data_IF_257737275322
#
_entry.id   IF_257737275322
#
_cell.length_a   1.000
_cell.length_b   1.000
_cell.length_c   1.000
_cell.angle_alpha   90.00
_cell.angle_beta   90.00
_cell.angle_gamma   90.00
#
_symmetry.space_group_name_H-M   'P 1'
#
loop_
_entity.id
_entity.type
_entity.pdbx_description
1 polymer ?
#
# COMPACT_ATOMS: atom_id res chain seq x y z
N UNK A 1 41.54 21.08 39.30
CA UNK A 1 41.85 20.81 37.86
C UNK A 1 40.59 19.98 37.45
N UNK A 2 40.49 19.26 38.30
CA UNK A 2 39.79 18.00 37.27
C UNK A 2 37.76 18.41 37.03
N UNK A 3 37.32 19.16 38.04
CA UNK A 3 35.96 19.57 37.84
C UNK A 3 35.65 20.20 36.32
N UNK A 4 36.17 21.30 36.12
CA UNK A 4 35.87 21.47 34.85
C UNK A 4 36.35 20.73 33.41
N UNK A 5 37.38 19.69 33.16
CA UNK A 5 36.83 18.84 32.33
C UNK A 5 35.76 17.82 32.35
N UNK A 6 35.22 17.60 33.27
CA UNK A 6 33.96 16.88 33.83
C UNK A 6 33.05 17.49 33.25
N UNK A 7 32.64 19.03 33.48
CA UNK A 7 31.89 19.90 33.22
C UNK A 7 31.47 19.83 31.46
N UNK A 8 32.98 19.99 30.68
CA UNK A 8 32.99 20.35 29.59
C UNK A 8 32.51 18.93 28.75
N UNK A 9 33.20 17.81 29.10
CA UNK A 9 32.44 16.44 28.54
C UNK A 9 30.96 16.47 28.61
N UNK A 10 30.56 16.81 29.40
CA UNK A 10 28.97 16.50 29.75
C UNK A 10 27.79 17.14 28.42
N UNK A 11 28.56 19.30 28.82
CA UNK A 11 28.38 19.65 28.30
C UNK A 11 28.21 19.05 26.10
N UNK A 12 29.46 18.40 26.18
CA UNK A 12 29.42 18.00 24.33
C UNK A 12 28.58 16.79 23.93
N UNK A 13 28.01 16.02 25.08
CA UNK A 13 27.52 14.64 25.49
C UNK A 13 25.67 15.42 25.25
N UNK A 14 25.46 16.54 26.25
CA UNK A 14 24.33 16.73 25.91
C UNK A 14 23.75 17.53 24.47
N UNK A 15 24.65 18.51 23.95
CA UNK A 15 24.43 18.75 22.73
C UNK A 15 24.72 17.84 21.62
N UNK A 16 25.46 17.03 22.10
CA UNK A 16 25.79 15.97 20.58
C UNK A 16 23.94 14.78 20.93
N UNK A 17 23.53 15.01 21.92
CA UNK A 17 22.32 14.40 21.86
C UNK A 17 20.93 14.68 21.85
N UNK A 18 21.09 16.33 21.87
CA UNK A 18 19.77 17.43 21.39
C UNK A 18 19.99 17.08 19.64
N UNK A 19 21.45 17.18 19.10
CA UNK A 19 21.12 17.13 17.29
C UNK A 19 21.05 15.60 17.27
N UNK A 20 21.01 14.42 17.68
CA UNK A 20 20.57 13.52 17.37
C UNK A 20 19.01 13.21 17.58
N UNK A 21 18.66 13.48 18.46
CA UNK A 21 17.14 14.22 18.78
C UNK A 21 16.46 14.56 17.37
N UNK A 22 16.87 15.99 17.21
CA UNK A 22 16.56 16.85 16.07
C UNK A 22 16.67 16.20 14.78
N UNK A 23 17.81 15.07 14.13
CA UNK A 23 17.82 13.91 12.74
C UNK A 23 17.02 13.37 13.26
N UNK A 24 16.55 12.57 14.23
CA UNK A 24 15.62 11.60 14.13
C UNK A 24 13.81 12.09 14.34
N UNK A 25 14.04 12.93 14.85
CA UNK A 25 12.45 13.73 14.51
C UNK A 25 12.26 14.27 13.13
N UNK A 26 13.53 14.70 12.22
CA UNK A 26 13.32 15.00 10.90
C UNK A 26 13.27 13.90 9.96
N UNK A 27 14.12 13.20 10.23
CA UNK A 27 13.82 11.69 9.27
C UNK A 27 12.58 10.96 9.75
N UNK A 28 11.72 11.00 10.10
CA UNK A 28 10.06 10.53 10.88
C UNK A 28 9.35 11.45 10.09
N UNK A 29 9.70 13.10 10.05
CA UNK A 29 8.89 13.63 9.02
C UNK A 29 9.37 13.01 8.27
N UNK A 30 10.40 13.05 7.42
CA UNK A 30 10.70 12.63 5.96
C UNK A 30 9.57 11.46 5.53
N UNK A 31 10.16 10.48 6.10
CA UNK A 31 9.39 8.90 6.12
C UNK A 31 8.14 9.59 5.74
N UNK A 32 7.42 10.06 7.00
CA UNK A 32 5.64 9.91 6.46
C UNK A 32 5.39 11.27 5.71
N UNK A 33 6.62 11.78 5.14
CA UNK A 33 5.69 12.48 3.62
C UNK A 33 6.19 11.71 2.71
N UNK A 34 6.95 10.49 2.59
CA UNK A 34 7.05 10.15 1.88
C UNK A 34 5.85 9.15 1.64
N UNK A 35 5.42 8.43 2.36
CA UNK A 35 4.07 7.33 2.42
C UNK A 35 3.40 8.46 1.87
N UNK A 36 2.88 9.44 2.49
CA UNK A 36 1.86 10.56 2.17
C UNK A 36 1.64 10.61 0.99
N UNK A 37 3.03 11.12 0.16
CA UNK A 37 2.39 11.08 -1.05
C UNK A 37 3.13 9.99 -2.03
N UNK A 38 3.35 8.28 -1.34
CA UNK A 38 3.24 7.30 -2.48
C UNK A 38 1.20 6.99 -2.04
N UNK A 39 1.02 7.49 -0.95
CA UNK A 39 -0.48 7.20 -0.67
C UNK A 39 -1.84 8.12 -2.15
N UNK A 40 -1.36 9.49 -2.19
CA UNK A 40 -1.25 9.80 -2.76
C UNK A 40 -1.44 9.82 -4.47
N UNK A 41 -0.14 9.34 -4.94
CA UNK A 41 -0.39 8.51 -6.11
C UNK A 41 -0.79 7.48 -6.63
N UNK A 42 -1.43 6.58 -5.05
CA UNK A 42 -2.05 5.62 -5.31
C UNK A 42 -3.45 5.72 -5.52
N UNK A 43 -4.05 6.87 -5.09
CA UNK A 43 -5.45 6.86 -5.26
C UNK A 43 -5.75 7.89 -6.44
N UNK A 44 -4.63 8.84 -6.88
CA UNK A 44 -4.54 9.40 -8.38
C UNK A 44 -4.24 8.44 -9.24
N UNK A 45 -4.27 7.20 -9.03
CA UNK A 45 -3.77 6.40 -9.98
C UNK A 45 -5.29 5.56 -10.22
N UNK A 46 -5.96 5.33 -9.06
CA UNK A 46 -7.22 4.58 -8.71
C UNK A 46 -8.67 5.50 -9.13
N UNK A 47 -8.13 6.85 -9.03
CA UNK A 47 -9.51 8.02 -9.69
C UNK A 47 -9.09 7.78 -11.14
N UNK A 48 -8.21 7.90 -11.72
CA UNK A 48 -8.03 7.48 -13.21
C UNK A 48 -8.44 6.59 -13.84
N UNK A 49 -7.96 5.36 -13.47
CA UNK A 49 -8.99 4.21 -13.86
C UNK A 49 -10.41 4.36 -13.95
N UNK A 50 -11.15 4.73 -12.38
CA UNK A 50 -12.35 4.93 -12.38
C UNK A 50 -12.76 6.15 -13.50
N UNK A 51 -11.82 7.02 -14.07
CA UNK A 51 -13.07 7.94 -15.09
C UNK A 51 -12.57 7.20 -16.62
N UNK A 52 -11.43 6.54 -16.25
CA UNK A 52 -11.20 6.12 -17.86
C UNK A 52 -12.23 4.67 -18.32
N UNK A 53 -12.92 4.65 -17.07
CA UNK A 53 -13.50 3.07 -17.03
C UNK A 53 -13.04 1.53 -17.09
N UNK A 54 -11.68 1.67 -16.43
CA UNK A 54 -11.11 0.57 -16.77
C UNK A 54 -11.15 -0.36 -15.84
N UNK A 55 -10.96 -1.40 -15.90
CA UNK A 55 -12.00 -2.40 -14.79
C UNK A 55 -10.79 -3.07 -14.18
N UNK A 56 -10.29 -3.31 -12.52
CA UNK A 56 -9.51 -3.58 -11.77
C UNK A 56 -9.42 -4.66 -11.00
N UNK A 57 -8.81 -5.14 -9.96
CA UNK A 57 -9.42 -5.69 -8.91
C UNK A 57 -9.36 -5.11 -7.75
N UNK A 58 -10.38 -5.34 -7.03
CA UNK A 58 -10.89 -4.77 -5.79
C UNK A 58 -9.64 -5.05 -4.81
N UNK A 59 -8.81 -6.35 -4.89
CA UNK A 59 -7.93 -6.77 -3.63
C UNK A 59 -6.74 -5.97 -3.81
N UNK A 60 -6.13 -6.09 -5.21
CA UNK A 60 -4.60 -5.69 -5.43
C UNK A 60 -4.80 -4.54 -6.35
N UNK A 61 -5.45 -3.90 -6.91
CA UNK A 61 -6.23 -3.13 -7.88
C UNK A 61 -4.87 -2.98 -9.04
N UNK A 62 -4.47 -4.52 -9.34
CA UNK A 62 -4.38 -4.95 -11.30
C UNK A 62 -5.61 -4.83 -12.07
N UNK A 63 -4.48 -4.63 -13.01
CA UNK A 63 -5.81 -4.42 -14.53
C UNK A 63 -5.91 -5.64 -14.93
N UNK A 64 -4.88 -6.62 -14.49
CA UNK A 64 -4.59 -8.18 -15.26
C UNK A 64 -6.11 -9.04 -14.74
N UNK A 65 -6.65 -9.13 -15.72
CA UNK A 65 -8.43 -9.66 -15.43
C UNK A 65 -8.34 -10.47 -16.29
N UNK A 66 -9.11 -11.89 -16.02
CA UNK A 66 -9.48 -12.88 -16.94
C UNK A 66 -11.13 -13.15 -16.60
N UNK A 67 -11.83 -13.13 -17.99
CA UNK A 67 -13.17 -13.07 -17.44
C UNK A 67 -13.56 -14.27 -18.17
N UNK A 68 -14.40 -15.16 -17.37
CA UNK A 68 -13.99 -17.12 -17.81
C UNK A 68 -15.62 -17.53 -17.07
N UNK A 69 -16.51 -18.07 -17.83
CA UNK A 69 -17.30 -18.96 -17.38
C UNK A 69 -17.34 -20.06 -16.29
N UNK A 70 -18.47 -19.64 -15.11
CA UNK A 70 -18.25 -20.90 -13.86
C UNK A 70 -18.32 -22.13 -15.02
N UNK A 71 -17.56 -23.04 -14.96
CA UNK A 71 -17.39 -24.74 -15.20
C UNK A 71 -18.72 -25.31 -14.41
N UNK A 72 -18.58 -26.85 -14.73
CA UNK A 72 -19.36 -27.81 -14.23
C UNK A 72 -18.68 -27.69 -12.84
N UNK A 73 -19.05 -28.04 -11.85
CA UNK A 73 -19.28 -28.27 -10.60
C UNK A 73 -19.20 -29.80 -10.63
N UNK A 74 -18.93 -30.54 -9.63
CA UNK A 74 -19.37 -32.29 -9.40
C UNK A 74 -20.61 -31.35 -8.87
N UNK A 75 -20.15 -30.81 -7.69
CA UNK A 75 -21.20 -30.68 -6.30
C UNK A 75 -22.87 -30.23 -7.15
N UNK A 76 -22.59 -29.05 -8.41
CA UNK A 76 -23.71 -28.49 -8.28
C UNK A 76 -24.16 -28.95 -9.80
N UNK A 77 -23.65 -30.11 -10.25
CA UNK A 77 -23.91 -30.23 -12.12
C UNK A 77 -23.38 -28.88 -12.85
N UNK A 78 -24.26 -28.50 -13.58
CA UNK A 78 -24.33 -27.63 -15.04
C UNK A 78 -24.90 -26.02 -14.33
N UNK A 79 -25.56 -26.50 -13.39
CA UNK A 79 -26.14 -25.27 -12.71
C UNK A 79 -25.38 -23.95 -12.18
N UNK A 80 -25.02 -23.28 -13.08
CA UNK A 80 -24.60 -21.89 -12.96
C UNK A 80 -23.69 -21.85 -13.73
N UNK A 81 -23.59 -23.23 -14.56
CA UNK A 81 -22.75 -22.79 -15.78
C UNK A 81 -22.22 -21.74 -16.38
N UNK A 82 -23.39 -20.93 -17.02
CA UNK A 82 -23.32 -19.67 -17.64
C UNK A 82 -23.12 -18.30 -16.80
N UNK A 83 -22.74 -17.92 -15.49
CA UNK A 83 -22.39 -17.51 -14.77
C UNK A 83 -20.79 -17.01 -15.24
N UNK A 84 -20.64 -15.64 -15.22
CA UNK A 84 -19.31 -14.83 -15.56
C UNK A 84 -18.29 -14.82 -14.42
N UNK A 85 -17.34 -15.06 -13.82
CA UNK A 85 -16.62 -14.77 -13.07
C UNK A 85 -15.54 -14.14 -13.23
N UNK A 86 -14.92 -12.90 -12.84
CA UNK A 86 -13.48 -12.44 -13.53
C UNK A 86 -12.79 -13.05 -12.42
N UNK A 87 -11.85 -12.92 -12.43
CA UNK A 87 -10.40 -13.56 -11.60
C UNK A 87 -9.01 -13.05 -11.87
N UNK A 88 -8.54 -12.03 -10.98
CA UNK A 88 -7.20 -11.53 -10.79
C UNK A 88 -5.73 -12.28 -11.18
N UNK A 89 -5.53 -12.14 -12.44
CA UNK A 89 -4.43 -12.86 -12.74
C UNK A 89 -3.12 -12.69 -11.31
N UNK A 90 -3.08 -11.50 -10.79
CA UNK A 90 -2.07 -11.31 -9.95
C UNK A 90 -2.54 -11.69 -8.47
N UNK A 91 -3.51 -11.61 -8.40
CA UNK A 91 -3.87 -12.06 -6.76
C UNK A 91 -4.48 -13.26 -6.60
N UNK A 92 -5.15 -13.72 -7.98
CA UNK A 92 -6.26 -15.06 -7.97
C UNK A 92 -7.81 -14.33 -7.03
N UNK A 93 -8.05 -13.51 -6.58
CA UNK A 93 -9.11 -12.79 -6.63
C UNK A 93 -10.26 -13.01 -7.23
N UNK A 94 -11.51 -13.57 -7.25
CA UNK A 94 -12.73 -13.98 -7.73
C UNK A 94 -13.65 -13.24 -7.55
N UNK A 95 -14.13 -12.20 -8.21
CA UNK A 95 -15.17 -11.58 -8.31
C UNK A 95 -16.50 -11.62 -9.89
N UNK A 96 -17.43 -11.14 -9.28
CA UNK A 96 -19.09 -11.06 -10.61
C UNK A 96 -18.67 -9.66 -11.36
N UNK A 97 -18.88 -9.61 -12.66
CA UNK A 97 -18.68 -8.34 -13.03
C UNK A 97 -20.11 -7.47 -12.48
N UNK A 98 -19.67 -6.61 -12.47
CA UNK A 98 -20.61 -5.49 -11.81
C UNK A 98 -20.55 -4.65 -10.24
N UNK A 99 -19.90 -5.65 -9.33
CA UNK A 99 -19.50 -6.10 -8.14
C UNK A 99 -18.12 -5.34 -8.14
N UNK A 100 -18.37 -4.20 -8.13
CA UNK A 100 -17.02 -3.01 -7.52
C UNK A 100 -16.78 -3.22 -6.16
#
# INVERSE_FOLDING_TARGET
>A
MGWNKIKDGAKVIAEKGIEVAKEKREEKKNEKYLIKQEEQVFKDRIAKMDKEGIAYCPKCYSTDISANKRGWKLTTGLLGSSKIIITCLKCGHKFKPGSR
#
